data_IF_931080950787
#
_entry.id   IF_931080950787
#
_cell.length_a   1.000
_cell.length_b   1.000
_cell.length_c   1.000
_cell.angle_alpha   90.00
_cell.angle_beta   90.00
_cell.angle_gamma   90.00
#
_symmetry.space_group_name_H-M   'P 1'
#
loop_
_entity.id
_entity.type
_entity.pdbx_description
1 polymer ?
#
# COMPACT_ATOMS: atom_id res chain seq x y z
N UNK A 1 -39.71 39.01 -11.83
CA UNK A 1 -39.15 38.28 -11.34
C UNK A 1 -37.95 37.41 -12.18
N UNK A 2 -36.58 37.48 -11.34
CA UNK A 2 -35.12 37.27 -12.59
C UNK A 2 -35.47 35.79 -11.48
N UNK A 3 -35.40 34.73 -12.92
CA UNK A 3 -34.19 33.61 -12.52
C UNK A 3 -32.90 33.04 -12.41
N UNK A 4 -32.83 32.79 -11.20
CA UNK A 4 -31.28 32.23 -11.32
C UNK A 4 -30.77 30.81 -11.65
N UNK A 5 -30.49 31.42 -12.85
CA UNK A 5 -29.73 29.91 -13.62
C UNK A 5 -28.85 29.47 -12.99
N UNK A 6 -28.97 28.73 -11.68
CA UNK A 6 -27.91 27.74 -11.14
C UNK A 6 -26.98 27.00 -11.75
N UNK A 7 -25.95 27.59 -12.88
CA UNK A 7 -25.17 26.87 -13.93
C UNK A 7 -24.05 26.33 -12.75
N UNK A 8 -24.57 24.55 -13.02
CA UNK A 8 -23.42 23.64 -12.45
C UNK A 8 -22.80 23.47 -13.31
N UNK A 9 -21.46 24.07 -12.77
CA UNK A 9 -20.38 23.80 -13.04
C UNK A 9 -19.65 22.56 -12.45
N UNK A 10 -19.70 21.25 -13.58
CA UNK A 10 -19.51 19.81 -13.43
C UNK A 10 -17.86 20.56 -13.74
N UNK A 11 -17.12 20.38 -12.62
CA UNK A 11 -16.11 20.43 -12.75
C UNK A 11 -15.15 19.04 -13.09
N UNK A 12 -14.57 18.44 -13.81
CA UNK A 12 -13.95 16.83 -14.22
C UNK A 12 -13.36 16.76 -12.97
N UNK A 13 -13.72 15.75 -12.43
CA UNK A 13 -12.85 15.23 -10.92
C UNK A 13 -11.44 14.63 -11.08
N UNK A 14 -10.80 15.59 -11.57
CA UNK A 14 -9.22 14.91 -12.18
C UNK A 14 -8.66 14.62 -10.74
N UNK A 15 -8.34 13.29 -11.11
CA UNK A 15 -7.49 12.44 -9.65
C UNK A 15 -6.31 13.48 -9.24
N UNK A 16 -5.51 13.93 -8.46
CA UNK A 16 -4.65 14.14 -8.29
C UNK A 16 -3.62 13.28 -8.75
N UNK A 17 -2.47 13.58 -9.16
CA UNK A 17 -1.20 12.68 -9.84
C UNK A 17 -0.45 11.59 -8.41
N UNK A 18 -0.25 12.55 -7.48
CA UNK A 18 0.27 11.90 -6.33
C UNK A 18 -0.51 11.14 -5.25
N UNK A 19 -2.04 11.57 -5.65
CA UNK A 19 -3.18 10.33 -5.18
C UNK A 19 -3.32 9.06 -5.48
N UNK A 20 -3.32 9.40 -6.88
CA UNK A 20 -3.33 8.11 -8.11
C UNK A 20 -2.28 7.23 -7.56
N UNK A 21 -0.96 7.98 -7.36
CA UNK A 21 0.11 7.19 -7.46
C UNK A 21 0.17 6.11 -5.84
N UNK A 22 -0.48 6.73 -4.84
CA UNK A 22 -0.16 6.27 -3.59
C UNK A 22 -1.09 5.70 -3.42
N UNK A 23 -2.25 5.50 -3.98
CA UNK A 23 -3.10 4.38 -3.70
C UNK A 23 -2.55 3.49 -4.36
N UNK A 24 -2.00 3.23 -6.02
CA UNK A 24 -1.16 2.62 -6.44
C UNK A 24 -0.41 1.62 -5.44
N UNK A 25 0.10 2.53 -5.17
CA UNK A 25 1.48 1.97 -4.07
C UNK A 25 0.63 1.10 -2.49
N UNK A 26 -0.29 2.02 -2.03
CA UNK A 26 -0.61 1.09 -0.97
C UNK A 26 -1.17 0.11 -1.30
N UNK A 27 -2.28 -0.35 -2.75
CA UNK A 27 -2.87 -1.35 -3.19
C UNK A 27 -1.63 -2.64 -3.83
N UNK A 28 -0.63 -2.27 -3.95
CA UNK A 28 0.71 -3.16 -4.08
C UNK A 28 1.03 -3.73 -3.16
N UNK A 29 1.42 -3.24 -1.53
CA UNK A 29 1.74 -3.28 -0.66
C UNK A 29 0.85 -4.14 0.22
N UNK A 30 -0.23 -3.53 0.21
CA UNK A 30 -1.52 -4.74 0.53
C UNK A 30 -1.04 -5.91 0.10
N UNK A 31 -1.31 -6.28 -0.95
CA UNK A 31 -1.22 -7.35 -1.65
C UNK A 31 0.34 -8.43 -1.31
N UNK A 32 1.48 -7.44 -1.21
CA UNK A 32 2.52 -8.21 -0.98
C UNK A 32 2.39 -8.59 0.52
N UNK A 33 1.97 -7.85 1.33
CA UNK A 33 1.80 -7.88 2.55
C UNK A 33 0.89 -8.73 3.28
N UNK A 34 -0.30 -9.11 2.51
CA UNK A 34 -1.11 -10.56 3.03
C UNK A 34 -0.67 -11.67 2.38
N UNK A 35 0.06 -11.60 1.43
CA UNK A 35 1.12 -12.51 0.42
C UNK A 35 1.85 -13.37 1.58
N UNK A 36 2.59 -12.51 2.17
CA UNK A 36 3.91 -12.95 3.01
C UNK A 36 2.90 -13.04 4.48
N UNK A 37 1.99 -12.84 4.97
CA UNK A 37 1.38 -13.04 6.39
C UNK A 37 0.54 -14.27 5.69
N UNK A 38 0.38 -14.64 4.93
CA UNK A 38 -0.09 -16.10 5.15
C UNK A 38 0.87 -17.00 4.55
N UNK A 39 1.96 -16.95 3.44
CA UNK A 39 2.78 -17.91 3.12
C UNK A 39 3.96 -18.00 4.21
N UNK A 40 3.93 -16.89 4.57
CA UNK A 40 5.70 -16.73 5.72
C UNK A 40 6.82 -17.53 5.17
N UNK A 41 7.03 -17.00 3.85
CA UNK A 41 8.68 -17.45 3.25
C UNK A 41 9.36 -16.38 3.08
N UNK A 42 10.88 -17.04 3.10
CA UNK A 42 11.35 -15.69 2.98
C UNK A 42 11.70 -14.68 1.75
N UNK A 43 10.90 -15.57 0.38
CA UNK A 43 10.86 -14.69 -0.90
C UNK A 43 10.08 -13.92 -0.65
N UNK A 44 8.40 -13.94 -0.15
CA UNK A 44 7.55 -13.05 0.07
C UNK A 44 8.04 -11.39 1.17
N UNK A 45 9.11 -11.97 2.23
CA UNK A 45 9.80 -11.26 3.18
C UNK A 45 10.22 -9.92 2.19
N UNK A 46 10.88 -10.59 1.31
CA UNK A 46 11.88 -9.81 0.26
C UNK A 46 11.25 -8.99 -0.44
N UNK A 47 10.42 -10.00 -0.97
CA UNK A 47 9.51 -9.11 -1.79
C UNK A 47 8.67 -7.67 -1.45
N UNK A 48 7.85 -8.22 -0.26
CA UNK A 48 6.93 -6.82 0.69
C UNK A 48 8.51 -5.72 0.90
N UNK A 49 9.72 -6.26 1.07
CA UNK A 49 11.02 -5.15 1.57
C UNK A 49 11.40 -4.34 -0.34
N UNK A 50 11.54 -4.96 -1.12
CA UNK A 50 11.72 -4.24 -1.98
C UNK A 50 10.42 -3.37 -2.72
N UNK A 51 9.11 -3.60 -2.61
CA UNK A 51 8.14 -2.83 -2.53
C UNK A 51 8.15 -1.98 -1.54
N UNK A 52 8.01 -1.96 -0.34
CA UNK A 52 8.03 -1.02 0.34
C UNK A 52 9.35 -0.02 0.53
N UNK A 53 10.71 -0.53 0.02
CA UNK A 53 11.69 0.71 -0.62
C UNK A 53 12.03 1.38 -1.72
N UNK A 54 11.03 1.02 -2.72
CA UNK A 54 10.52 1.52 -3.87
C UNK A 54 9.70 2.74 -3.73
N UNK A 55 8.24 2.18 -3.08
CA UNK A 55 7.09 3.10 -2.71
C UNK A 55 7.50 4.66 -1.78
N UNK A 56 8.63 3.84 -0.75
CA UNK A 56 9.06 4.80 0.25
C UNK A 56 10.15 5.83 -1.13
N UNK A 57 11.01 5.48 -1.85
CA UNK A 57 11.90 6.40 -2.27
C UNK A 57 10.92 7.47 -3.69
N UNK A 58 9.94 6.90 -4.29
CA UNK A 58 9.30 7.73 -4.77
C UNK A 58 8.03 8.59 -4.13
N UNK A 59 8.25 8.79 -2.96
CA UNK A 59 7.63 9.55 -1.87
C UNK A 59 5.79 9.05 -2.18
N UNK A 60 5.38 7.71 -2.53
CA UNK A 60 4.13 7.07 -1.99
C UNK A 60 3.76 6.50 -0.97
N UNK A 61 4.55 6.82 0.00
CA UNK A 61 3.89 5.98 1.51
C UNK A 61 4.05 7.10 2.38
N UNK A 62 3.20 7.71 3.24
CA UNK A 62 2.87 8.34 4.56
C UNK A 62 3.90 7.60 5.63
N UNK A 63 3.65 8.24 6.42
CA UNK A 63 4.71 7.99 7.50
C UNK A 63 3.95 6.49 8.32
N UNK A 64 2.62 6.82 8.37
CA UNK A 64 1.53 5.45 8.68
C UNK A 64 1.79 4.13 8.17
N UNK A 65 1.81 4.73 6.49
CA UNK A 65 1.94 2.80 5.89
C UNK A 65 3.43 2.57 6.27
N UNK A 66 4.64 3.48 6.14
CA UNK A 66 6.36 3.24 6.79
C UNK A 66 6.13 2.51 8.23
N UNK A 67 5.40 3.27 8.76
CA UNK A 67 5.47 2.02 10.47
C UNK A 67 4.95 0.91 10.13
N UNK A 68 3.36 0.63 9.48
CA UNK A 68 2.77 -0.40 9.63
C UNK A 68 3.35 -1.57 8.38
N UNK A 69 4.32 -1.26 7.95
CA UNK A 69 5.13 -2.36 7.03
C UNK A 69 6.79 -2.62 8.06
N UNK A 70 7.51 -2.02 8.38
CA UNK A 70 8.41 -1.34 9.28
C UNK A 70 7.91 -2.78 9.95
N UNK A 71 6.85 -2.48 11.58
CA UNK A 71 5.89 -3.70 12.15
C UNK A 71 5.79 -5.19 11.64
N UNK A 72 5.37 -4.87 10.71
CA UNK A 72 5.23 -6.02 9.81
C UNK A 72 6.28 -7.40 9.49
N UNK A 73 7.30 -6.81 8.99
CA UNK A 73 8.96 -6.86 8.67
C UNK A 73 10.25 -7.04 10.08
N UNK A 74 9.70 -6.85 10.80
CA UNK A 74 9.91 -7.10 12.30
C UNK A 74 9.97 -8.64 13.17
N UNK A 75 8.56 -8.43 12.54
CA UNK A 75 7.53 -9.91 12.70
C UNK A 75 8.61 -11.45 12.39
N UNK A 76 8.99 -11.89 12.62
CA UNK A 76 10.28 -12.74 12.10
C UNK A 76 9.08 -13.53 11.47
N UNK A 77 9.02 -14.13 9.92
CA UNK A 77 8.76 -15.40 9.50
C UNK A 77 8.58 -16.62 10.35
N UNK A 78 7.21 -16.72 11.22
CA UNK A 78 7.19 -17.99 11.76
C UNK A 78 7.96 -19.30 11.10
N UNK A 79 8.68 -19.52 11.18
CA UNK A 79 9.42 -20.44 10.63
C UNK A 79 8.72 -21.69 10.93
N UNK A 80 7.66 -22.15 10.16
CA UNK A 80 6.73 -23.45 9.83
C UNK A 80 8.05 -24.73 9.50
N UNK A 81 9.01 -24.55 10.73
CA UNK A 81 9.74 -25.98 10.47
C UNK A 81 8.84 -26.67 11.25
N UNK A 82 8.58 -27.48 10.56
CA UNK A 82 7.44 -28.81 10.64
C UNK A 82 8.00 -29.31 12.01
N UNK A 83 7.57 -29.49 13.46
CA UNK A 83 7.28 -30.49 13.84
C UNK A 83 6.59 -31.74 13.41
N UNK A 84 7.00 -32.49 12.64
CA UNK A 84 7.07 -33.77 12.08
C UNK A 84 6.97 -34.78 13.47
N UNK A 85 6.25 -34.81 14.45
CA UNK A 85 6.24 -36.15 15.53
C UNK A 85 4.73 -36.90 15.60
#
# INVERSE_FOLDING_TARGET
MQMIQSSSTHQPITAHPTLVRRCRATALLGEALIRYQVSNTLGDRIHLLALASMANALGALTQQDADVINATLAKPAQQHMGKEE
#
